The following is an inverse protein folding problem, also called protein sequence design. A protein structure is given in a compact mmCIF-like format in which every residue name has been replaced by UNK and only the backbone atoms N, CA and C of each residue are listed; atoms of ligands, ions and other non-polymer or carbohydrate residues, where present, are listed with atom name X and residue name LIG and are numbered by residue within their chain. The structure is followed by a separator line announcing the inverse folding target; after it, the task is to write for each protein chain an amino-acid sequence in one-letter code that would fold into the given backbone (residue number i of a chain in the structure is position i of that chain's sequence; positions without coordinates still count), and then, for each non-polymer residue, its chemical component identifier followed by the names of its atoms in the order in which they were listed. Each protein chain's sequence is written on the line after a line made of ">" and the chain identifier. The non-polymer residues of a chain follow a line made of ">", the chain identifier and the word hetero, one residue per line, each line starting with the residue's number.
data_IF_052016272663
#
_entry.id   IF_052016272663
#
_cell.length_a   1.000
_cell.length_b   1.000
_cell.length_c   1.000
_cell.angle_alpha   90.00
_cell.angle_beta   90.00
_cell.angle_gamma   90.00
#
_symmetry.space_group_name_H-M   'P 1'
#
loop_
_entity.id
_entity.type
_entity.pdbx_description
1 polymer ?
#
# COMPACT_ATOMS: atom_id res chain seq x y z
N UNK A 1 -13.15 13.40 -11.25
CA UNK A 1 -11.67 13.62 -12.24
C UNK A 1 -10.88 12.18 -11.92
N UNK A 2 -10.78 11.13 -12.66
CA UNK A 2 -9.97 10.19 -12.21
C UNK A 2 -8.72 10.22 -12.69
N UNK A 3 -8.02 11.16 -12.38
CA UNK A 3 -6.72 11.21 -13.18
C UNK A 3 -5.71 10.92 -12.75
N UNK A 4 -5.66 10.23 -11.87
CA UNK A 4 -4.60 9.77 -10.81
C UNK A 4 -3.90 10.62 -10.31
N UNK A 5 -4.43 11.90 -9.82
CA UNK A 5 -3.60 12.72 -9.16
C UNK A 5 -3.34 12.14 -7.54
N UNK A 6 -1.88 12.25 -7.32
CA UNK A 6 -1.54 11.25 -6.17
C UNK A 6 -1.22 13.19 -5.13
N UNK A 7 -2.02 13.65 -4.17
CA UNK A 7 -1.21 14.47 -3.23
C UNK A 7 -0.79 13.71 -1.81
N UNK A 8 0.70 13.81 -2.03
CA UNK A 8 1.77 13.61 -0.90
C UNK A 8 1.51 13.86 0.07
N UNK A 9 0.18 14.42 0.63
CA UNK A 9 0.40 15.01 2.15
C UNK A 9 -0.66 13.67 3.23
N UNK A 10 0.08 13.01 3.67
CA UNK A 10 -0.23 11.67 4.74
C UNK A 10 -0.27 12.60 6.04
N UNK A 11 -1.21 12.79 6.71
CA UNK A 11 -1.44 12.84 8.20
C UNK A 11 -0.40 12.36 9.39
N UNK A 12 0.31 12.64 10.37
CA UNK A 12 1.26 11.67 10.86
C UNK A 12 0.17 10.62 11.49
N UNK A 13 -0.63 10.41 11.48
CA UNK A 13 -1.58 9.37 12.11
C UNK A 13 -1.69 8.06 10.93
N UNK A 14 -1.08 8.70 9.47
CA UNK A 14 -1.39 7.10 8.59
C UNK A 14 0.16 6.84 8.27
N UNK A 15 1.17 7.82 8.29
CA UNK A 15 2.73 7.53 8.40
C UNK A 15 3.06 6.82 9.22
N UNK A 16 2.41 6.32 10.62
CA UNK A 16 2.82 5.60 11.54
C UNK A 16 2.23 4.86 11.34
N UNK A 17 0.90 4.38 10.96
CA UNK A 17 0.08 2.69 10.57
C UNK A 17 1.14 2.18 9.25
N UNK A 18 1.99 2.67 8.80
CA UNK A 18 3.12 2.40 7.69
C UNK A 18 4.36 2.00 8.28
N UNK A 19 4.55 2.64 8.93
CA UNK A 19 6.05 2.07 9.72
C UNK A 19 6.79 2.96 9.49
N UNK A 20 6.31 4.32 9.59
CA UNK A 20 6.66 5.09 9.01
C UNK A 20 7.54 5.53 7.70
N UNK A 21 7.14 4.43 6.64
CA UNK A 21 7.51 4.80 5.47
C UNK A 21 7.57 6.39 4.70
N UNK A 22 8.86 6.73 3.51
CA UNK A 22 8.65 7.60 3.53
C UNK A 22 8.42 7.61 1.77
N UNK A 23 7.97 6.69 1.43
CA UNK A 23 7.73 6.12 0.15
C UNK A 23 6.96 5.04 -0.21
N UNK A 24 6.03 5.08 -1.19
CA UNK A 24 5.90 4.03 -1.46
C UNK A 24 5.58 3.44 -3.03
N UNK A 25 6.13 1.62 -3.29
CA UNK A 25 5.77 1.43 -4.84
C UNK A 25 4.58 1.27 -5.02
N UNK A 26 3.74 1.91 -5.91
CA UNK A 26 2.31 1.33 -6.12
C UNK A 26 2.06 0.54 -6.98
N UNK A 27 1.36 -0.96 -7.07
CA UNK A 27 1.11 -2.31 -7.60
C UNK A 27 -0.14 -2.22 -7.80
N UNK A 28 -0.56 -2.55 -9.35
CA UNK A 28 -2.15 -2.36 -9.60
C UNK A 28 -2.27 -3.80 -9.86
N UNK A 29 -3.50 -4.37 -9.71
CA UNK A 29 -3.95 -5.35 -8.74
C UNK A 29 -5.75 -5.58 -8.78
N UNK A 30 -5.95 -6.76 -9.69
CA UNK A 30 -7.71 -7.01 -9.69
C UNK A 30 -8.01 -7.14 -8.01
N UNK A 31 -7.18 -8.07 -7.45
CA UNK A 31 -6.80 -8.40 -5.92
C UNK A 31 -6.08 -7.82 -5.35
N UNK A 32 -6.44 -6.56 -4.67
CA UNK A 32 -5.14 -5.89 -4.34
C UNK A 32 -4.86 -6.34 -2.58
N UNK A 33 -5.71 -7.26 -1.93
CA UNK A 33 -5.60 -7.64 -0.62
C UNK A 33 -4.65 -9.09 -0.39
N UNK A 34 -5.40 -9.97 -1.43
CA UNK A 34 -4.73 -11.33 -1.82
C UNK A 34 -3.07 -11.01 -2.38
N UNK A 35 -3.48 -10.01 -3.49
CA UNK A 35 -1.29 -9.74 -3.87
C UNK A 35 -0.64 -9.11 -2.72
N UNK A 36 -1.42 -8.39 -1.90
CA UNK A 36 -0.47 -8.08 -0.92
C UNK A 36 -0.05 -9.21 -0.15
N UNK A 37 -0.89 -9.66 0.46
CA UNK A 37 -0.68 -11.29 1.16
C UNK A 37 0.65 -12.18 0.54
N UNK A 38 0.17 -12.25 -0.44
CA UNK A 38 1.26 -13.15 -1.45
C UNK A 38 2.60 -12.80 -1.57
N UNK A 39 2.47 -11.40 -1.40
CA UNK A 39 3.76 -10.41 -1.57
C UNK A 39 5.02 -10.66 -0.07
N UNK A 40 3.95 -10.81 0.89
CA UNK A 40 4.78 -10.43 1.86
C UNK A 40 4.93 -11.47 2.43
N UNK A 41 4.08 -13.14 2.17
CA UNK A 41 4.53 -14.39 2.13
C UNK A 41 5.83 -14.64 1.17
N UNK A 42 6.01 -14.45 0.13
CA UNK A 42 6.80 -14.08 -0.69
C UNK A 42 8.38 -13.77 -0.19
N UNK A 43 8.30 -12.59 0.52
CA UNK A 43 9.03 -11.89 1.25
C UNK A 43 9.58 -12.73 2.48
N UNK A 44 8.75 -12.77 3.41
CA UNK A 44 8.84 -13.51 4.63
C UNK A 44 9.58 -14.85 4.14
N UNK A 45 9.45 -15.99 2.88
CA UNK A 45 10.26 -17.45 2.61
C UNK A 45 11.65 -16.64 2.23
N UNK A 46 12.11 -15.70 2.01
CA UNK A 46 12.91 -15.27 1.46
C UNK A 46 14.14 -14.61 2.79
N UNK A 47 13.21 -14.28 3.91
CA UNK A 47 14.15 -13.75 5.52
C UNK A 47 13.49 -12.54 5.66
N UNK A 48 12.74 -11.88 4.96
CA UNK A 48 12.94 -10.54 5.29
C UNK A 48 10.97 -10.60 6.59
N UNK A 49 11.05 -9.52 6.69
CA UNK A 49 10.01 -8.86 7.41
C UNK A 49 9.26 -8.61 6.93
N UNK A 50 7.92 -8.66 6.78
CA UNK A 50 6.86 -8.35 5.90
C UNK A 50 6.13 -8.14 6.76
N UNK A 51 5.13 -7.34 6.59
CA UNK A 51 3.87 -6.98 7.35
C UNK A 51 2.52 -6.42 6.68
N UNK A 52 1.15 -6.90 6.12
CA UNK A 52 0.44 -6.41 5.10
C UNK A 52 -0.40 -5.34 6.58
N UNK A 53 -1.10 -4.11 5.92
CA UNK A 53 -1.88 -3.29 6.38
C UNK A 53 -3.06 -3.11 5.52
N UNK A 54 -4.30 -3.20 5.90
CA UNK A 54 -5.62 -3.15 5.12
C UNK A 54 -6.00 -2.04 5.59
N UNK A 55 -6.55 -1.61 4.89
CA UNK A 55 -7.20 -0.39 4.37
C UNK A 55 -6.60 0.55 5.61
N UNK A 56 -5.53 1.22 5.54
CA UNK A 56 -4.62 2.34 5.95
C UNK A 56 -5.23 3.98 5.92
N UNK A 57 -6.33 3.96 4.87
CA UNK A 57 -7.11 4.74 4.53
C UNK A 57 -8.31 4.21 4.48
N UNK A 58 -9.42 5.22 5.38
CA UNK A 58 -11.00 4.36 5.08
C UNK A 58 -11.74 4.62 4.06
N UNK A 59 -12.36 4.12 3.44
CA UNK A 59 -13.21 3.68 2.20
C UNK A 59 -12.14 3.57 0.55
N UNK A 60 -11.14 3.42 1.42
CA UNK A 60 -9.74 3.28 0.00
C UNK A 60 -9.72 1.30 -0.11
N UNK A 61 -9.57 1.28 -1.03
CA UNK A 61 -9.61 0.01 -1.54
C UNK A 61 -8.03 -0.24 -1.56
N UNK A 62 -6.62 0.00 -0.80
CA UNK A 62 -5.65 0.07 -1.07
C UNK A 62 -4.81 -0.74 0.35
N UNK A 63 -3.77 -1.51 -0.23
CA UNK A 63 -3.23 -2.46 0.89
C UNK A 63 -2.13 -1.98 0.83
N UNK A 64 -0.89 -2.16 1.78
CA UNK A 64 0.39 -1.86 2.08
C UNK A 64 1.53 -2.65 2.50
N UNK A 65 2.27 -3.09 1.93
CA UNK A 65 3.34 -4.31 2.53
C UNK A 65 4.28 -3.30 2.98
N UNK A 66 4.58 -3.13 4.50
CA UNK A 66 5.47 -2.46 5.15
C UNK A 66 6.93 -4.13 5.36
N UNK A 67 7.62 -3.65 4.89
CA UNK A 67 9.12 -4.73 4.82
C UNK A 67 10.55 -3.95 5.27
N UNK A 68 11.39 -4.80 5.75
CA UNK A 68 12.69 -4.40 6.02
C UNK A 68 13.54 -4.86 4.86
N UNK A 69 13.13 -5.49 3.24
CA UNK A 69 13.74 -5.46 2.19
C UNK A 69 13.69 -4.22 2.04
N UNK A 70 13.10 -3.21 1.95
CA UNK A 70 13.21 -1.50 1.34
C UNK A 70 13.28 -0.71 2.26
N UNK A 71 14.43 -0.22 2.63
CA UNK A 71 14.27 0.83 3.78
C UNK A 71 13.52 1.90 3.42
N UNK A 72 12.80 2.62 4.20
CA UNK A 72 11.87 3.37 4.13
C UNK A 72 10.33 3.51 2.60
N UNK A 73 10.44 2.30 2.26
CA UNK A 73 9.75 2.53 1.41
C UNK A 73 8.82 1.19 1.54
N UNK A 74 7.55 1.79 1.56
CA UNK A 74 6.56 0.16 1.25
C UNK A 74 6.09 0.12 0.13
N UNK A 75 5.12 -1.14 -0.36
CA UNK A 75 4.45 -1.73 -1.72
C UNK A 75 3.07 -0.93 -1.05
N UNK A 76 2.37 -0.74 -1.94
CA UNK A 76 1.03 -0.92 -2.15
C UNK A 76 0.05 -1.60 -3.45
N UNK A 77 -0.79 -1.88 -2.98
CA UNK A 77 -1.51 -2.52 -4.02
C UNK A 77 -2.70 -2.01 -3.77
N UNK A 78 -3.46 -1.76 -5.29
CA UNK A 78 -4.68 -0.82 -5.16
C UNK A 78 -5.73 -1.55 -6.63
N UNK A 79 -6.90 -1.32 -6.91
CA UNK A 79 -7.45 -1.40 -8.14
C UNK A 79 -6.77 -0.74 -9.28
N UNK A 80 -7.47 -0.77 -10.59
CA UNK A 80 -7.04 0.14 -11.92
C UNK A 80 -7.66 1.46 -11.01
N UNK A 81 -7.21 2.63 -11.46
CA UNK A 81 -7.42 4.20 -10.97
C UNK A 81 -8.88 4.03 -11.29
N UNK A 82 -9.65 3.29 -12.63
CA UNK A 82 -10.85 4.06 -12.58
C UNK A 82 -11.79 3.23 -12.26
N UNK A 83 -11.25 2.30 -11.13
CA UNK A 83 -12.25 1.51 -10.20
C UNK A 83 -11.78 1.96 -8.60
N UNK A 84 -11.28 2.90 -8.43
CA UNK A 84 -10.78 3.45 -7.30
C UNK A 84 -12.12 4.39 -6.64
N UNK A 85 -12.50 5.00 -5.82
CA UNK A 85 -13.80 5.56 -5.45
C UNK A 85 -13.15 7.29 -5.84
N UNK A 86 -14.22 7.88 -6.22
CA UNK A 86 -14.09 9.71 -6.95
C UNK A 86 -13.79 9.66 -5.36
N UNK A 87 -12.97 11.04 -5.68
CA UNK A 87 -12.80 12.07 -4.56
C UNK A 87 -14.37 12.76 -4.21
N UNK A 88 -14.61 13.63 -3.20
CA UNK A 88 -15.81 14.07 -2.59
C UNK A 88 -15.98 15.37 -3.62
#
# INVERSE_FOLDING_TARGET
>A
MWDGTIVNYSPTAFTQKVGNASSAIGLVSDEPLISAQNAAEFLRSKGFKAKVIESAEPGMPVHFVITDAMLGTALNFRPPVTQMPSPD
#
